data_IF_280278629141
#
_entry.id   IF_280278629141
#
_cell.length_a   1.000
_cell.length_b   1.000
_cell.length_c   1.000
_cell.angle_alpha   90.00
_cell.angle_beta   90.00
_cell.angle_gamma   90.00
#
_symmetry.space_group_name_H-M   'P 1'
#
loop_
_entity.id
_entity.type
_entity.pdbx_description
1 polymer ?
#
# COMPACT_ATOMS: atom_id res chain seq x y z
N UNK A 1 -8.21 -12.27 3.34
CA UNK A 1 -8.95 -11.22 4.32
C UNK A 1 -8.53 -9.53 4.05
N UNK A 2 -7.45 -9.38 3.49
CA UNK A 2 -7.52 -7.59 3.04
C UNK A 2 -8.30 -7.33 1.98
N UNK A 3 -8.39 -8.20 0.81
CA UNK A 3 -9.39 -8.00 -0.17
C UNK A 3 -10.56 -8.08 -0.17
N UNK A 4 -11.38 -8.92 0.73
CA UNK A 4 -12.39 -8.80 1.38
C UNK A 4 -13.30 -7.29 2.01
N UNK A 5 -11.79 -7.13 3.19
CA UNK A 5 -12.13 -5.69 3.67
C UNK A 5 -12.23 -4.33 3.14
N UNK A 6 -11.35 -4.38 1.32
CA UNK A 6 -11.32 -3.16 0.39
C UNK A 6 -12.56 -3.65 -0.16
N UNK A 7 -13.04 -4.32 -0.57
CA UNK A 7 -14.42 -4.73 -0.76
C UNK A 7 -15.25 -4.01 -0.14
N UNK A 8 -15.66 -4.55 1.31
CA UNK A 8 -16.64 -3.85 2.10
C UNK A 8 -16.11 -2.61 1.80
N UNK A 9 -14.64 -1.93 2.13
CA UNK A 9 -14.47 -0.69 2.12
C UNK A 9 -15.28 0.00 1.81
N UNK A 10 -14.77 -0.53 0.10
CA UNK A 10 -15.46 0.18 -1.19
C UNK A 10 -16.60 0.49 -1.61
N UNK A 11 -17.72 -0.43 -0.48
CA UNK A 11 -18.91 -0.01 -0.61
C UNK A 11 -19.28 0.81 0.31
N UNK A 12 -18.81 0.43 1.53
CA UNK A 12 -19.11 1.59 2.42
C UNK A 12 -19.05 3.04 2.27
N UNK A 13 -17.64 3.00 1.49
CA UNK A 13 -17.39 4.60 1.00
C UNK A 13 -18.26 5.24 -0.36
N UNK A 14 -18.96 4.22 -0.72
CA UNK A 14 -20.23 4.76 -1.62
C UNK A 14 -21.20 4.78 -1.52
N UNK A 15 -22.04 4.91 -0.36
CA UNK A 15 -23.10 5.19 0.24
C UNK A 15 -23.16 6.95 0.32
N UNK A 16 -24.72 6.86 -0.10
CA UNK A 16 -25.29 8.29 -0.51
C UNK A 16 -24.40 9.70 1.07
N UNK A 17 -24.88 8.74 2.42
CA UNK A 17 -24.07 9.68 3.43
C UNK A 17 -22.75 9.96 2.96
N UNK A 18 -21.59 9.63 2.37
CA UNK A 18 -20.16 9.77 2.17
C UNK A 18 -19.99 10.87 0.77
N UNK A 19 -20.99 10.66 0.12
CA UNK A 19 -21.23 11.47 -1.43
C UNK A 19 -21.71 12.86 -0.82
N UNK A 20 -20.70 13.74 -0.81
CA UNK A 20 -21.25 15.06 -1.29
C UNK A 20 -21.89 15.76 -2.07
N UNK A 21 -22.77 16.41 -2.46
CA UNK A 21 -23.36 16.73 -3.38
C UNK A 21 -22.52 17.74 -3.94
N UNK A 22 -21.20 17.52 -5.17
CA UNK A 22 -20.57 18.77 -5.59
C UNK A 22 -21.72 19.27 -6.72
N UNK A 23 -22.25 20.53 -6.12
CA UNK A 23 -22.77 21.70 -6.93
C UNK A 23 -21.35 21.39 -8.54
N UNK A 24 -21.51 21.25 -9.21
CA UNK A 24 -20.67 21.40 -10.48
C UNK A 24 -21.26 23.19 -10.90
N UNK A 25 -20.33 24.19 -10.95
CA UNK A 25 -20.54 25.16 -11.15
C UNK A 25 -19.96 25.72 -12.43
N UNK A 26 -20.45 26.02 -13.03
CA UNK A 26 -19.71 26.22 -15.07
C UNK A 26 -18.80 27.49 -14.81
N UNK A 27 -17.59 26.98 -15.07
CA UNK A 27 -16.52 28.04 -15.01
C UNK A 27 -16.42 28.51 -16.56
N UNK A 28 -16.32 29.68 -16.79
CA UNK A 28 -15.99 30.04 -18.32
C UNK A 28 -14.74 29.76 -18.57
N UNK A 29 -13.49 30.19 -17.47
CA UNK A 29 -12.28 29.67 -17.75
C UNK A 29 -11.47 28.78 -16.84
N UNK A 30 -10.16 28.51 -16.72
CA UNK A 30 -9.74 27.44 -16.17
C UNK A 30 -9.34 28.77 -14.96
N UNK A 31 -8.79 28.16 -13.98
CA UNK A 31 -7.99 29.08 -12.68
C UNK A 31 -6.73 29.13 -13.46
N UNK A 32 -6.23 30.17 -13.42
CA UNK A 32 -4.59 30.29 -14.04
C UNK A 32 -3.62 30.00 -12.91
N UNK A 33 -2.98 28.67 -13.26
CA UNK A 33 -1.96 27.79 -12.17
C UNK A 33 -1.09 29.52 -12.28
N UNK A 34 -1.13 30.00 -11.02
CA UNK A 34 0.09 30.67 -10.06
C UNK A 34 1.24 29.67 -9.95
N UNK A 35 2.07 29.84 -10.81
CA UNK A 35 3.34 29.26 -10.86
C UNK A 35 4.64 29.96 -10.80
N UNK A 36 4.91 29.87 -9.17
CA UNK A 36 6.23 30.45 -8.65
C UNK A 36 7.31 29.92 -9.38
N UNK A 37 7.82 30.44 -10.20
CA UNK A 37 9.17 29.60 -10.59
C UNK A 37 10.36 29.50 -9.72
N UNK A 38 10.83 31.04 -9.30
CA UNK A 38 11.82 31.37 -8.30
C UNK A 38 11.45 30.35 -6.70
N UNK A 39 10.30 30.46 -6.16
CA UNK A 39 9.99 29.43 -5.02
C UNK A 39 10.28 27.52 -5.65
N UNK A 40 10.06 27.20 -6.27
CA UNK A 40 10.07 25.84 -7.05
C UNK A 40 11.25 25.83 -6.97
N UNK A 41 12.65 26.44 -7.72
CA UNK A 41 13.82 26.63 -7.74
C UNK A 41 14.29 26.27 -6.28
N UNK A 42 14.01 27.11 -5.01
CA UNK A 42 14.42 27.00 -4.18
C UNK A 42 14.05 26.35 -3.21
N UNK A 43 13.16 25.64 -3.57
CA UNK A 43 12.57 24.16 -2.85
C UNK A 43 13.12 23.41 -2.89
N UNK A 44 13.07 22.86 -4.91
CA UNK A 44 14.50 22.44 -5.65
C UNK A 44 15.50 21.90 -4.52
N UNK A 45 16.52 23.36 -4.58
CA UNK A 45 18.04 23.38 -4.02
C UNK A 45 17.63 23.04 -2.55
N UNK A 46 16.84 23.20 -1.65
CA UNK A 46 16.80 23.04 -0.50
C UNK A 46 16.44 21.75 -0.22
N UNK A 47 15.69 21.36 -1.21
CA UNK A 47 15.58 19.39 -0.84
C UNK A 47 16.78 18.56 -1.06
N UNK A 48 17.50 19.55 -2.63
CA UNK A 48 18.53 18.52 -3.09
C UNK A 48 19.93 18.65 -1.88
N UNK A 49 19.97 19.98 -1.05
CA UNK A 49 20.84 19.95 0.13
C UNK A 49 20.44 19.08 1.20
N UNK A 50 19.18 18.58 1.45
CA UNK A 50 18.39 18.14 2.45
C UNK A 50 19.10 16.22 2.18
N UNK A 51 18.67 16.60 0.74
CA UNK A 51 19.01 14.86 0.21
C UNK A 51 21.02 14.42 0.70
N UNK A 52 21.48 15.27 0.07
CA UNK A 52 22.76 14.88 -0.17
C UNK A 52 23.40 15.17 1.59
N UNK A 53 23.04 16.02 2.28
CA UNK A 53 22.74 15.55 3.61
C UNK A 53 22.33 14.61 4.33
N UNK A 54 21.19 13.97 4.22
CA UNK A 54 20.40 12.88 4.47
C UNK A 54 21.72 11.36 4.13
N UNK A 55 22.34 11.77 2.83
CA UNK A 55 23.12 10.45 2.53
C UNK A 55 24.65 10.62 3.24
N UNK A 56 24.96 11.85 3.07
CA UNK A 56 26.38 12.05 4.30
C UNK A 56 26.09 11.35 5.61
N UNK A 57 24.63 11.62 6.49
CA UNK A 57 25.26 11.49 7.47
C UNK A 57 24.61 9.61 7.49
N UNK A 58 24.22 9.14 6.40
CA UNK A 58 23.77 7.62 6.53
C UNK A 58 25.07 6.80 6.35
N UNK A 59 25.97 7.84 5.55
CA UNK A 59 27.49 7.21 5.42
C UNK A 59 28.37 7.14 6.73
N UNK A 60 28.41 8.31 7.31
CA UNK A 60 28.60 8.63 8.70
C UNK A 60 28.13 7.83 9.67
N UNK A 61 26.73 7.52 9.58
CA UNK A 61 26.41 6.29 10.74
C UNK A 61 26.53 5.04 10.31
N UNK A 62 26.52 4.67 9.35
CA UNK A 62 27.37 3.54 8.68
C UNK A 62 28.68 3.41 9.24
N UNK A 63 29.79 3.87 9.14
CA UNK A 63 30.85 3.75 9.86
C UNK A 63 31.42 3.57 10.94
N UNK A 64 29.99 4.10 12.16
CA UNK A 64 29.98 3.55 13.40
C UNK A 64 29.35 2.32 13.85
N UNK A 65 27.96 2.17 12.58
CA UNK A 65 26.62 1.41 13.23
C UNK A 65 26.15 0.74 11.57
N UNK A 66 26.63 0.09 11.38
CA UNK A 66 26.76 -0.62 9.96
C UNK A 66 25.13 -0.84 9.73
N UNK A 67 24.53 -1.87 10.56
CA UNK A 67 23.39 -1.47 10.55
C UNK A 67 22.28 -0.57 10.27
N UNK A 68 22.43 0.49 11.04
CA UNK A 68 21.76 1.69 11.30
C UNK A 68 21.66 2.56 10.01
N UNK A 69 23.09 2.55 9.66
CA UNK A 69 23.73 3.59 8.31
C UNK A 69 22.91 2.78 7.04
N UNK A 70 22.98 1.64 7.18
CA UNK A 70 22.06 0.48 6.04
C UNK A 70 20.71 0.95 5.67
N UNK A 71 20.14 0.80 6.82
CA UNK A 71 18.50 1.27 7.20
C UNK A 71 18.38 2.47 6.64
N UNK A 72 19.18 3.19 6.74
CA UNK A 72 19.13 5.15 6.52
C UNK A 72 19.42 5.35 4.96
N UNK A 73 19.70 4.73 4.34
CA UNK A 73 20.35 4.74 3.23
C UNK A 73 19.44 3.90 2.32
N UNK A 74 18.84 2.85 2.30
CA UNK A 74 18.02 1.91 2.24
C UNK A 74 16.63 2.43 2.15
N UNK A 75 16.35 2.96 3.29
CA UNK A 75 14.92 4.01 3.58
C UNK A 75 14.88 5.04 2.70
N UNK A 76 15.94 6.06 2.77
CA UNK A 76 16.16 7.14 1.40
C UNK A 76 15.69 6.60 0.03
N UNK A 77 16.32 5.38 -0.45
CA UNK A 77 16.21 5.09 -1.79
C UNK A 77 14.89 4.58 -2.27
N UNK A 78 14.53 3.74 -1.21
CA UNK A 78 13.34 2.54 -1.41
C UNK A 78 12.18 3.84 -1.52
N UNK A 79 12.18 4.83 -0.32
CA UNK A 79 11.23 6.14 -0.68
C UNK A 79 11.03 6.78 -1.47
N UNK A 80 12.39 6.98 -2.29
CA UNK A 80 12.10 8.15 -3.69
C UNK A 80 11.95 7.10 -4.86
N UNK A 81 12.16 5.51 -4.60
CA UNK A 81 11.26 4.72 -5.56
C UNK A 81 10.00 4.54 -5.28
N UNK A 82 9.60 4.82 -4.19
CA UNK A 82 7.92 4.14 -4.12
C UNK A 82 7.53 6.33 -4.35
N UNK A 83 7.43 6.90 -4.04
CA UNK A 83 7.01 8.24 -4.37
C UNK A 83 7.13 8.14 -6.25
N UNK A 84 7.98 8.41 -6.58
CA UNK A 84 7.84 8.15 -8.20
C UNK A 84 7.67 6.97 -8.85
N UNK A 85 7.36 5.83 -8.43
CA UNK A 85 6.64 4.72 -8.76
C UNK A 85 5.13 5.05 -8.13
N UNK A 86 4.43 5.82 -7.33
CA UNK A 86 3.66 6.31 -7.32
C UNK A 86 2.70 4.82 -6.27
N UNK A 87 3.71 3.80 -5.41
CA UNK A 87 3.00 2.69 -5.26
C UNK A 87 2.32 3.23 -4.13
N UNK A 88 0.95 2.36 -4.38
CA UNK A 88 -0.03 2.41 -3.29
C UNK A 88 -1.05 0.56 -2.91
N UNK A 89 -0.91 0.14 -2.13
CA UNK A 89 -1.49 -1.19 -2.32
C UNK A 89 -3.42 -0.62 -2.27
N UNK A 90 -3.80 0.75 -1.73
CA UNK A 90 -5.54 1.10 -1.48
C UNK A 90 -5.36 1.58 -2.65
N UNK A 91 -4.84 2.16 -3.25
CA UNK A 91 -5.12 2.53 -5.13
C UNK A 91 -5.62 1.27 -6.00
N UNK A 92 -4.61 0.30 -5.73
CA UNK A 92 -4.88 -0.82 -6.35
C UNK A 92 -6.23 -1.70 -6.21
N UNK A 93 -6.45 -1.90 -5.05
CA UNK A 93 -7.68 -2.61 -4.57
C UNK A 93 -8.96 -1.57 -4.89
N UNK A 94 -8.85 -0.46 -4.37
CA UNK A 94 -10.16 0.72 -4.29
C UNK A 94 -10.06 0.77 -6.12
N UNK A 95 -9.63 1.01 -6.99
CA UNK A 95 -9.27 1.49 -7.81
C UNK A 95 -10.37 -0.15 -8.67
N UNK A 96 -9.17 -1.60 -8.90
CA UNK A 96 -10.18 -2.78 -8.77
C UNK A 96 -11.79 -2.91 -8.71
N UNK A 97 -11.99 -2.52 -7.64
CA UNK A 97 -13.18 -2.70 -7.24
C UNK A 97 -14.40 -1.61 -7.78
N UNK A 98 -14.39 -0.47 -7.54
CA UNK A 98 -15.18 0.69 -8.02
C UNK A 98 -14.61 0.98 -9.46
N UNK A 99 -13.67 1.38 -10.12
CA UNK A 99 -13.44 1.51 -11.69
C UNK A 99 -12.71 -0.03 -12.72
N UNK A 100 -12.24 -0.90 -11.70
CA UNK A 100 -12.23 -1.95 -12.58
C UNK A 100 -10.94 -1.83 -12.99
N UNK A 101 -10.03 -0.77 -13.03
CA UNK A 101 -8.69 -0.52 -13.46
C UNK A 101 -8.04 -1.89 -12.44
N UNK A 102 -6.90 -2.82 -12.96
CA UNK A 102 -6.41 -3.32 -12.42
C UNK A 102 -4.40 -3.15 -12.51
N UNK A 103 -4.19 -2.18 -13.58
CA UNK A 103 -2.95 -1.89 -13.84
C UNK A 103 -1.86 -2.14 -12.36
N UNK A 104 -2.24 -1.46 -11.08
CA UNK A 104 -1.80 -1.00 -10.09
C UNK A 104 -1.57 -2.16 -9.55
N UNK A 105 -2.83 -3.48 -9.28
CA UNK A 105 -2.55 -5.09 -8.89
C UNK A 105 -1.91 -5.97 -9.67
N UNK A 106 -1.79 -5.69 -10.37
CA UNK A 106 -1.17 -6.45 -11.91
C UNK A 106 0.37 -6.23 -11.18
N UNK A 107 0.73 -4.88 -11.21
CA UNK A 107 2.48 -4.40 -10.94
C UNK A 107 2.64 -4.94 -9.59
N UNK A 108 1.72 -4.68 -8.74
CA UNK A 108 2.10 -5.20 -7.16
C UNK A 108 2.00 -6.74 -7.24
N UNK A 109 1.76 -7.47 -8.05
CA UNK A 109 1.82 -9.22 -8.31
C UNK A 109 3.33 -9.44 -8.94
N UNK A 110 3.35 -8.69 -10.03
CA UNK A 110 5.05 -9.01 -10.36
C UNK A 110 6.35 -8.32 -10.01
N UNK A 111 5.31 -7.54 -9.31
CA UNK A 111 7.25 -6.70 -7.96
C UNK A 111 7.04 -7.95 -6.91
N UNK A 112 5.90 -8.58 -6.42
CA UNK A 112 5.83 -9.72 -5.25
C UNK A 112 6.70 -10.73 -5.53
N UNK A 113 6.87 -11.25 -7.06
CA UNK A 113 7.26 -12.27 -7.54
C UNK A 113 8.63 -12.16 -8.01
N UNK A 114 8.72 -11.44 -8.23
CA UNK A 114 10.40 -10.91 -8.36
C UNK A 114 11.09 -10.50 -7.47
N UNK A 115 10.59 -10.22 -5.97
CA UNK A 115 11.15 -10.02 -4.94
C UNK A 115 11.31 -11.32 -4.26
N UNK A 116 10.14 -12.05 -4.71
CA UNK A 116 10.28 -14.10 -3.94
C UNK A 116 11.45 -14.20 -4.19
N UNK A 117 12.03 -13.85 -5.79
CA UNK A 117 13.49 -14.76 -6.27
C UNK A 117 14.49 -14.35 -4.91
N UNK A 118 14.37 -12.65 -4.64
CA UNK A 118 15.51 -11.97 -4.29
C UNK A 118 15.70 -12.88 -2.60
N UNK A 119 14.41 -12.99 -1.95
CA UNK A 119 14.10 -13.59 -1.07
C UNK A 119 15.18 -14.86 -1.09
N UNK A 120 14.65 -15.95 -2.19
CA UNK A 120 14.90 -17.01 -2.13
C UNK A 120 15.94 -17.17 -1.78
N UNK A 121 17.06 -16.25 -2.74
CA UNK A 121 18.81 -16.36 -2.74
C UNK A 121 18.85 -16.04 -1.32
N UNK A 122 18.71 -15.31 -1.09
CA UNK A 122 19.13 -15.15 0.78
C UNK A 122 18.75 -16.27 1.64
N UNK A 123 17.73 -16.61 2.07
CA UNK A 123 17.02 -18.17 2.60
C UNK A 123 18.35 -18.91 2.22
N UNK A 124 18.54 -19.25 0.85
CA UNK A 124 19.86 -20.22 0.94
C UNK A 124 21.02 -20.27 0.96
N UNK A 125 21.19 -18.89 1.42
CA UNK A 125 22.52 -18.21 1.94
C UNK A 125 22.56 -18.83 3.28
N UNK A 126 21.40 -19.32 4.28
CA UNK A 126 21.39 -19.31 5.34
C UNK A 126 20.77 -18.35 6.27
N UNK A 127 20.44 -17.25 5.40
CA UNK A 127 19.82 -16.33 6.40
C UNK A 127 18.51 -16.81 6.71
N UNK A 128 18.17 -17.12 7.88
CA UNK A 128 16.99 -17.61 8.87
C UNK A 128 15.48 -16.44 8.44
N UNK A 129 14.37 -17.32 7.89
CA UNK A 129 13.00 -16.35 7.62
C UNK A 129 12.95 -15.96 8.51
N UNK A 130 12.35 -14.49 9.27
CA UNK A 130 11.60 -13.93 10.26
C UNK A 130 9.89 -14.68 10.22
N UNK A 131 9.74 -15.57 10.36
CA UNK A 131 8.22 -16.02 10.54
C UNK A 131 7.19 -15.48 11.33
N UNK A 132 6.21 -14.85 10.88
CA UNK A 132 5.08 -14.23 11.70
C UNK A 132 3.97 -15.51 12.08
N UNK A 133 3.17 -15.18 13.37
CA UNK A 133 2.28 -16.23 13.64
C UNK A 133 0.98 -16.14 12.36
N UNK A 134 0.54 -17.45 11.78
CA UNK A 134 -0.24 -17.47 11.26
C UNK A 134 -2.10 -18.04 11.79
N UNK A 135 -2.33 -16.73 12.29
CA UNK A 135 -3.30 -17.54 13.47
C UNK A 135 -4.69 -16.58 12.83
N UNK A 136 -5.91 -16.18 13.98
CA UNK A 136 -6.87 -15.49 13.70
C UNK A 136 -6.49 -14.22 13.20
N UNK A 137 -5.38 -13.59 14.21
CA UNK A 137 -4.86 -12.04 14.14
C UNK A 137 -5.21 -11.85 12.56
N UNK A 138 -4.15 -12.25 11.78
CA UNK A 138 -4.11 -11.98 10.44
C UNK A 138 -5.66 -12.22 9.60
N UNK A 139 -6.50 -12.68 9.52
CA UNK A 139 -7.46 -12.61 9.32
C UNK A 139 -8.49 -11.35 9.76
N UNK A 140 -8.41 -10.90 10.91
CA UNK A 140 -9.52 -9.96 11.48
C UNK A 140 -8.56 -8.34 11.39
N UNK A 141 -7.12 -8.66 11.02
CA UNK A 141 -6.10 -7.79 10.82
C UNK A 141 -5.87 -7.15 9.66
N UNK A 142 -6.44 -8.34 8.84
CA UNK A 142 -6.55 -8.50 7.18
C UNK A 142 -7.22 -7.53 6.71
N UNK A 143 -8.34 -7.87 7.70
CA UNK A 143 -10.24 -7.49 7.37
C UNK A 143 -10.60 -6.04 7.59
N UNK A 144 -9.60 -5.56 9.01
CA UNK A 144 -9.73 -4.15 9.43
C UNK A 144 -9.01 -3.19 8.87
N UNK A 145 -8.06 -3.90 8.26
CA UNK A 145 -7.13 -2.85 7.54
C UNK A 145 -7.08 -3.11 6.65
N UNK A 146 -7.81 -3.98 5.40
CA UNK A 146 -7.98 -3.80 3.78
C UNK A 146 -10.11 -2.49 4.25
N UNK A 147 -10.36 -2.59 5.09
CA UNK A 147 -11.39 -1.44 5.39
C UNK A 147 -10.76 -0.78 5.47
N UNK A 148 -10.15 -0.09 6.56
CA UNK A 148 -9.68 0.96 6.86
C UNK A 148 -8.66 1.68 5.91
N UNK A 149 -7.81 1.22 5.07
CA UNK A 149 -7.43 1.72 4.07
C UNK A 149 -8.01 2.35 2.86
N UNK A 150 -9.32 1.45 2.30
CA UNK A 150 -9.90 1.90 1.31
C UNK A 150 -10.75 3.56 2.05
N UNK A 151 -11.68 3.35 3.41
CA UNK A 151 -12.31 4.44 4.16
C UNK A 151 -10.81 5.81 4.26
N UNK A 152 -10.06 5.64 5.22
CA UNK A 152 -8.73 6.40 4.24
C UNK A 152 -8.04 7.17 3.06
N UNK A 153 -7.84 6.37 2.15
CA UNK A 153 -7.95 6.58 0.90
C UNK A 153 -6.14 6.17 0.80
N UNK A 154 -5.85 5.85 1.65
CA UNK A 154 -4.25 5.10 1.90
C UNK A 154 -3.55 4.47 2.92
N UNK A 155 -2.45 3.85 2.66
CA UNK A 155 -1.64 2.89 3.12
C UNK A 155 -0.43 3.03 3.50
N UNK A 156 0.32 2.73 4.55
CA UNK A 156 1.46 3.21 5.07
C UNK A 156 2.43 3.80 3.73
N UNK A 157 2.64 3.23 2.66
CA UNK A 157 3.41 3.99 1.68
C UNK A 157 2.45 5.26 0.86
N UNK A 158 1.58 5.11 0.99
CA UNK A 158 0.24 5.95 0.39
C UNK A 158 0.38 7.18 1.40
N UNK A 159 0.10 7.10 2.17
CA UNK A 159 -0.65 8.31 3.04
C UNK A 159 0.66 9.44 3.16
N UNK A 160 2.08 8.71 3.66
CA UNK A 160 3.70 9.04 3.36
C UNK A 160 4.20 9.94 2.42
N UNK A 161 4.26 9.09 1.21
CA UNK A 161 4.58 10.30 0.00
C UNK A 161 3.25 10.79 -0.08
N UNK A 162 1.94 11.11 -0.43
CA UNK A 162 1.19 11.79 -0.69
C UNK A 162 1.19 13.00 -0.02
N UNK A 163 1.20 12.94 1.82
CA UNK A 163 1.28 13.91 2.66
C UNK A 163 3.00 14.61 2.40
N UNK A 164 3.76 14.17 1.37
CA UNK A 164 4.88 15.05 1.47
C UNK A 164 4.69 15.55 -0.01
N UNK A 165 3.90 15.43 -0.76
CA UNK A 165 3.57 16.08 -1.76
C UNK A 165 2.59 17.03 -1.82
N UNK A 166 2.37 17.57 -0.90
CA UNK A 166 1.34 18.39 -0.46
C UNK A 166 0.47 18.41 -0.36
N UNK A 167 -0.30 17.16 -0.19
CA UNK A 167 -2.03 16.29 -0.14
C UNK A 167 -2.02 16.48 1.76
N UNK A 168 -2.72 17.83 1.88
CA UNK A 168 -2.78 17.67 3.42
C UNK A 168 -4.01 17.06 4.05
N UNK A 169 -4.74 16.45 3.51
CA UNK A 169 -5.81 15.26 3.86
C UNK A 169 -5.19 14.20 4.13
N UNK A 170 -4.33 13.42 3.87
CA UNK A 170 -3.02 12.58 4.22
C UNK A 170 -2.06 12.53 5.42
N UNK A 171 -1.77 13.58 5.90
CA UNK A 171 -1.41 14.29 7.25
C UNK A 171 -2.34 13.95 8.61
N UNK A 172 -3.75 13.92 8.44
CA UNK A 172 -4.69 13.15 8.93
C UNK A 172 -4.54 11.87 9.03
N UNK A 173 -4.59 11.40 7.93
CA UNK A 173 -4.23 9.99 7.80
C UNK A 173 -3.59 9.46 8.21
N UNK A 174 -2.06 10.06 8.00
CA UNK A 174 -1.14 9.68 9.11
C UNK A 174 -0.78 9.63 10.51
N UNK A 175 -1.28 10.85 10.90
CA UNK A 175 -1.87 10.77 12.22
C UNK A 175 -2.78 9.76 13.37
N UNK A 176 -3.67 9.19 12.13
CA UNK A 176 -4.91 7.97 13.05
C UNK A 176 -4.01 6.95 12.72
N UNK A 177 -2.78 7.22 11.62
CA UNK A 177 -2.05 5.48 11.48
C UNK A 177 -1.55 5.33 12.96
N UNK A 178 -0.73 6.50 13.20
CA UNK A 178 0.36 6.52 14.36
C UNK A 178 -0.29 6.43 15.50
N UNK A 179 -1.29 6.89 15.67
CA UNK A 179 -2.29 6.82 17.25
C UNK A 179 -2.99 5.33 16.83
N UNK A 180 -3.34 4.67 15.92
CA UNK A 180 -4.31 3.51 16.39
C UNK A 180 -3.24 2.66 16.55
N UNK A 181 -1.90 2.20 15.79
CA UNK A 181 -0.98 1.73 15.83
C UNK A 181 0.00 1.42 17.23
N UNK A 182 -0.03 2.43 17.63
CA UNK A 182 0.39 3.07 19.05
C UNK A 182 -0.34 2.24 20.40
N UNK A 183 -1.45 2.12 20.11
CA UNK A 183 -2.85 1.76 20.76
C UNK A 183 -3.13 0.43 21.03
N UNK A 184 -2.62 0.14 19.47
CA UNK A 184 -2.86 -1.24 19.11
C UNK A 184 -1.17 -2.13 20.17
N UNK A 185 0.03 -1.58 20.10
CA UNK A 185 1.01 -1.63 20.23
C UNK A 185 0.88 -1.85 21.73
N UNK A 186 0.12 -0.97 22.75
CA UNK A 186 -0.19 -0.95 23.95
C UNK A 186 -1.27 -2.33 24.15
N UNK A 187 -1.79 -2.19 23.60
CA UNK A 187 -3.35 -3.16 24.32
C UNK A 187 -2.48 -4.87 23.43
N UNK A 188 -1.07 -4.96 22.73
CA UNK A 188 -1.17 -5.96 22.22
C UNK A 188 -0.53 -7.46 23.36
N UNK A 189 0.35 -6.91 24.29
CA UNK A 189 0.58 -8.06 25.43
C UNK A 189 -1.07 -8.77 25.57
N UNK A 190 -2.08 -7.92 26.04
CA UNK A 190 -3.35 -8.57 26.19
C UNK A 190 -4.43 -9.54 25.01
N UNK A 191 -3.72 -8.98 23.86
CA UNK A 191 -3.85 -9.38 22.72
C UNK A 191 -3.75 -10.33 22.29
N UNK A 192 -2.58 -11.14 22.09
CA UNK A 192 -1.93 -11.87 21.15
C UNK A 192 -2.02 -13.07 22.39
N UNK A 193 -2.50 -13.51 22.99
CA UNK A 193 -2.51 -14.90 24.05
C UNK A 193 -3.87 -15.47 23.14
N UNK A 194 -4.93 -14.78 22.85
CA UNK A 194 -5.79 -15.00 22.01
C UNK A 194 -5.70 -14.80 20.63
N UNK A 195 -5.19 -13.92 19.94
CA UNK A 195 -5.13 -13.78 18.86
C UNK A 195 -3.50 -14.45 17.99
N UNK A 196 -2.60 -14.86 18.18
CA UNK A 196 -1.42 -14.66 18.01
C UNK A 196 -0.99 -16.07 18.44
N UNK A 197 -0.24 -16.26 19.89
CA UNK A 197 0.62 -17.01 19.99
C UNK A 197 0.29 -18.42 20.71
N UNK A 198 -0.95 -18.31 20.46
CA UNK A 198 -2.14 -19.69 20.90
C UNK A 198 -1.76 -20.71 19.56
N UNK A 199 -1.47 -20.21 17.70
CA UNK A 199 -1.34 -20.58 16.96
C UNK A 199 -0.35 -20.50 16.76
N UNK A 200 -0.13 -21.77 15.98
CA UNK A 200 1.14 -22.61 14.97
C UNK A 200 1.56 -21.18 13.96
N UNK A 201 3.14 -20.81 14.08
CA UNK A 201 4.01 -20.41 12.92
C UNK A 201 4.13 -21.42 11.93
N UNK A 202 3.07 -21.18 10.88
CA UNK A 202 3.10 -21.84 9.83
C UNK A 202 3.98 -21.51 8.37
N UNK A 203 4.83 -22.44 8.45
CA UNK A 203 6.42 -22.08 7.40
C UNK A 203 6.17 -23.10 6.54
N UNK A 204 5.74 -22.91 5.22
CA UNK A 204 5.65 -22.87 3.96
C UNK A 204 6.99 -23.23 3.40
N UNK A 205 8.13 -22.96 3.82
CA UNK A 205 9.77 -23.20 3.84
C UNK A 205 10.01 -24.89 4.24
N UNK A 206 9.33 -25.03 6.03
CA UNK A 206 9.66 -25.82 6.42
C UNK A 206 8.57 -26.87 6.35
N UNK A 207 7.42 -27.23 5.99
CA UNK A 207 6.47 -27.83 5.99
C UNK A 207 6.55 -28.28 4.23
N UNK A 208 7.27 -27.86 3.33
CA UNK A 208 7.14 -27.97 2.24
C UNK A 208 8.71 -28.09 1.44
N UNK A 209 9.64 -27.84 2.35
CA UNK A 209 11.11 -27.51 1.91
C UNK A 209 11.34 -26.50 0.95
N UNK A 210 12.50 -25.84 0.75
CA UNK A 210 13.08 -24.26 0.22
C UNK A 210 12.07 -24.39 -1.66
N UNK A 211 12.48 -25.21 -2.13
CA UNK A 211 11.87 -25.00 -3.66
C UNK A 211 10.08 -25.19 -3.55
N UNK A 212 9.52 -26.62 -2.56
CA UNK A 212 8.04 -26.50 -2.41
C UNK A 212 7.61 -25.19 -2.00
N UNK A 213 7.95 -24.60 -0.74
CA UNK A 213 7.98 -23.08 -0.21
C UNK A 213 7.32 -21.93 -1.41
N UNK A 214 8.47 -21.61 -2.48
CA UNK A 214 8.83 -20.86 -3.71
C UNK A 214 7.48 -21.05 -4.81
N UNK A 215 7.49 -22.59 -4.86
CA UNK A 215 6.29 -23.23 -5.80
C UNK A 215 4.68 -22.97 -5.47
N UNK A 216 4.76 -23.02 -4.21
CA UNK A 216 3.31 -22.41 -3.61
C UNK A 216 3.35 -21.10 -3.73
N UNK A 217 4.05 -20.29 -3.51
CA UNK A 217 3.98 -18.76 -3.58
C UNK A 217 3.72 -18.33 -4.70
N UNK A 218 4.63 -19.05 -5.70
CA UNK A 218 4.31 -18.81 -7.04
C UNK A 218 3.19 -18.84 -7.94
N UNK A 219 2.49 -20.57 -7.04
CA UNK A 219 1.04 -20.76 -7.57
C UNK A 219 0.19 -20.01 -6.73
N UNK A 220 0.49 -19.72 -5.80
CA UNK A 220 -0.73 -18.69 -5.11
C UNK A 220 -0.48 -17.08 -5.63
N UNK A 221 0.08 -16.39 -6.13
CA UNK A 221 0.24 -15.41 -6.85
C UNK A 221 -0.27 -15.38 -8.40
N UNK A 222 -0.07 -16.33 -9.13
CA UNK A 222 -0.64 -16.97 -10.16
C UNK A 222 -2.03 -17.30 -10.18
N UNK A 223 -2.55 -18.04 -8.85
CA UNK A 223 -4.41 -18.17 -8.86
C UNK A 223 -4.51 -16.75 -8.62
N UNK A 224 -3.91 -15.76 -7.99
CA UNK A 224 -4.28 -13.91 -7.94
C UNK A 224 -4.20 -13.26 -8.92
N UNK A 225 -3.37 -13.68 -10.18
CA UNK A 225 -3.04 -12.60 -11.14
C UNK A 225 -4.68 -13.45 -11.90
N UNK A 226 -4.98 -14.39 -11.77
CA UNK A 226 -5.58 -14.90 -12.58
C UNK A 226 -7.14 -14.65 -12.15
N UNK A 227 -7.39 -14.36 -10.88
CA UNK A 227 -8.72 -13.83 -10.09
C UNK A 227 -8.86 -12.24 -10.58
N UNK A 228 -7.66 -11.64 -10.55
CA UNK A 228 -7.72 -10.18 -10.72
C UNK A 228 -7.95 -9.91 -12.30
N UNK A 229 -7.16 -10.67 -12.90
CA UNK A 229 -7.54 -10.63 -15.14
C UNK A 229 -9.01 -11.55 -15.47
N UNK A 230 -9.78 -12.35 -13.96
CA UNK A 230 -11.04 -12.81 -14.29
C UNK A 230 -12.25 -12.06 -14.27
N UNK A 231 -11.62 -10.78 -12.86
CA UNK A 231 -12.66 -10.21 -12.13
C UNK A 231 -12.80 -8.66 -13.03
N UNK A 232 -11.34 -8.81 -13.32
CA UNK A 232 -11.59 -7.28 -14.57
C UNK A 232 -12.10 -7.30 -15.96
N UNK A 233 -12.08 -8.51 -16.58
CA UNK A 233 -13.02 -8.99 -17.52
C UNK A 233 -14.83 -9.22 -17.30
N UNK A 234 -14.91 -9.29 -16.24
CA UNK A 234 -15.99 -9.77 -15.27
C UNK A 234 -16.79 -8.58 -15.13
N UNK A 235 -15.93 -7.25 -14.70
CA UNK A 235 -16.38 -6.27 -14.30
C UNK A 235 -16.68 -5.16 -15.56
N UNK A 236 -15.63 -5.23 -17.00
CA UNK A 236 -15.97 -4.24 -18.53
C UNK A 236 -17.13 -5.48 -19.01
N UNK A 237 -17.23 -6.85 -18.99
CA UNK A 237 -18.77 -7.57 -19.38
C UNK A 237 -20.00 -6.57 -18.92
N UNK A 238 -19.84 -6.77 -17.46
CA UNK A 238 -21.27 -6.24 -16.58
C UNK A 238 -21.39 -4.51 -16.65
N UNK A 239 -20.66 -3.88 -17.08
CA UNK A 239 -20.58 -2.49 -17.86
C UNK A 239 -20.97 -2.36 -19.13
N UNK A 240 -20.88 -3.08 -20.11
CA UNK A 240 -21.66 -3.33 -21.41
C UNK A 240 -22.70 -3.84 -21.39
N UNK A 241 -23.27 -4.17 -20.66
CA UNK A 241 -24.33 -4.86 -20.44
C UNK A 241 -25.50 -3.54 -19.66
N UNK A 242 -24.65 -3.19 -19.27
CA UNK A 242 -25.66 -2.43 -18.32
C UNK A 242 -26.43 -1.38 -19.53
N UNK A 243 -27.39 -1.01 -18.96
CA UNK A 243 -28.08 0.14 -20.41
C UNK A 243 -27.73 1.50 -19.79
N UNK A 244 -27.01 2.41 -20.69
CA UNK A 244 -26.65 3.48 -20.10
C UNK A 244 -27.79 4.33 -20.57
N UNK A 245 -27.46 4.71 -19.23
CA UNK A 245 -28.68 5.83 -18.15
C UNK A 245 -27.82 7.16 -18.45
N UNK A 246 -27.82 7.78 -20.02
CA UNK A 246 -27.46 8.72 -20.15
C UNK A 246 -28.16 9.96 -19.03
N UNK A 247 -27.59 10.38 -17.74
CA UNK A 247 -28.32 11.41 -17.16
C UNK A 247 -27.37 12.39 -17.56
N UNK A 248 -28.06 13.02 -18.64
CA UNK A 248 -28.19 14.57 -19.14
C UNK A 248 -29.10 15.20 -18.00
N UNK A 249 -28.54 16.01 -17.12
CA UNK A 249 -29.93 16.59 -16.77
C UNK A 249 -28.89 17.93 -17.28
N UNK A 250 -30.00 18.82 -17.95
CA UNK A 250 -29.88 20.65 -18.26
C UNK A 250 -29.37 21.28 -16.95
#
# INVERSE_FOLDING_TARGET
ATAIGTWFGARFTLLPIFRIPVKMQKVSQASPLTQKPDQARRRFRLGMVVFFAMIAWGLLTAADRPKLGLALLFGVGFGLLIERAQICFTSAFRDMWITGRTNMAKAIIFGMAASAIGIFSYVQLGMEPKIMWAGPNAVIGGLLFGFGIVLAGGCETGWMYRAVEGQVHYWWVGLGNVIGSTILAYYWDGLSPALATSWDKINLLATFGPFGGLLVTYLLLLITLILVIGWEKRFFRRQSLAPSTVKESA
#
